data_IF_633560996385
#
_entry.id   IF_633560996385
#
_cell.length_a   1.000
_cell.length_b   1.000
_cell.length_c   1.000
_cell.angle_alpha   90.00
_cell.angle_beta   90.00
_cell.angle_gamma   90.00
#
_symmetry.space_group_name_H-M   'P 1'
#
loop_
_entity.id
_entity.type
_entity.pdbx_description
1 polymer ?
#
# COMPACT_ATOMS: atom_id res chain seq x y z
N UNK A 1 -9.15 -14.09 -23.64
CA UNK A 1 -10.92 -14.30 -23.09
C UNK A 1 -10.75 -14.94 -21.69
N UNK A 2 -11.26 -13.93 -20.96
CA UNK A 2 -11.38 -13.98 -19.61
C UNK A 2 -12.64 -15.06 -19.09
N UNK A 3 -11.61 -15.92 -18.72
CA UNK A 3 -12.79 -17.31 -17.59
C UNK A 3 -13.47 -17.05 -16.19
N UNK A 4 -14.58 -16.56 -16.14
CA UNK A 4 -15.56 -16.82 -14.63
C UNK A 4 -15.03 -18.01 -14.46
N UNK A 5 -14.26 -18.29 -12.83
CA UNK A 5 -14.46 -19.92 -12.95
C UNK A 5 -15.42 -20.18 -11.36
N UNK A 6 -16.25 -21.32 -11.26
CA UNK A 6 -16.38 -21.48 -10.35
C UNK A 6 -15.94 -22.68 -9.48
N UNK A 7 -16.15 -22.82 -7.82
CA UNK A 7 -15.39 -23.39 -7.22
C UNK A 7 -15.32 -25.23 -8.05
N UNK A 8 -13.55 -25.34 -7.58
CA UNK A 8 -13.07 -26.86 -8.24
C UNK A 8 -12.98 -26.70 -9.91
N UNK A 9 -13.46 -25.69 -10.50
CA UNK A 9 -13.05 -25.53 -12.37
C UNK A 9 -11.89 -25.14 -11.99
N UNK A 10 -11.01 -25.26 -13.25
CA UNK A 10 -9.52 -25.34 -13.63
C UNK A 10 -9.71 -24.44 -14.98
N UNK A 11 -8.66 -23.85 -15.48
CA UNK A 11 -8.25 -22.93 -16.36
C UNK A 11 -6.76 -22.70 -17.21
N UNK A 12 -6.34 -23.44 -17.80
CA UNK A 12 -4.87 -22.97 -18.22
C UNK A 12 -4.57 -21.56 -17.91
N UNK A 13 -3.22 -20.99 -17.51
CA UNK A 13 -2.59 -19.76 -17.96
C UNK A 13 -2.26 -19.62 -19.26
N UNK A 14 -1.94 -18.61 -19.82
CA UNK A 14 -1.92 -18.17 -20.75
C UNK A 14 -0.20 -17.61 -20.86
N UNK A 15 0.24 -17.73 -19.18
CA UNK A 15 1.77 -17.41 -19.21
C UNK A 15 2.55 -17.83 -17.85
N UNK A 16 3.74 -17.42 -17.59
CA UNK A 16 4.37 -17.82 -16.15
C UNK A 16 4.25 -16.57 -15.61
N UNK A 17 4.25 -15.41 -15.72
CA UNK A 17 4.34 -14.16 -14.99
C UNK A 17 3.17 -12.88 -14.85
N UNK A 18 2.20 -13.28 -13.56
CA UNK A 18 1.16 -13.30 -13.19
C UNK A 18 0.90 -11.86 -12.18
N UNK A 19 -0.63 -11.51 -12.11
CA UNK A 19 -0.63 -10.96 -10.57
C UNK A 19 -2.31 -11.39 -10.01
N UNK A 20 -2.35 -11.60 -8.98
CA UNK A 20 -3.31 -11.62 -8.65
C UNK A 20 -3.88 -10.66 -7.62
N UNK A 21 -5.11 -10.31 -7.70
CA UNK A 21 -5.69 -9.54 -7.27
C UNK A 21 -6.86 -9.86 -6.19
N UNK A 22 -6.81 -9.21 -5.17
CA UNK A 22 -8.45 -9.58 -4.28
C UNK A 22 -9.20 -8.74 -3.64
N UNK A 23 -9.79 -8.55 -3.38
CA UNK A 23 -10.89 -7.68 -2.83
C UNK A 23 -12.25 -7.86 -1.64
N UNK A 24 -12.11 -7.76 -0.73
CA UNK A 24 -12.66 -8.19 0.05
C UNK A 24 -13.74 -7.13 1.02
N UNK A 25 -12.91 -5.80 0.97
CA UNK A 25 -14.05 -4.57 1.34
C UNK A 25 -13.62 -4.50 2.73
N UNK A 26 -13.18 -5.44 3.44
CA UNK A 26 -12.32 -5.41 4.82
C UNK A 26 -11.04 -5.66 4.48
N UNK A 27 -10.18 -5.29 5.90
CA UNK A 27 -9.25 -5.69 5.89
C UNK A 27 -8.50 -7.09 6.26
N UNK A 28 -8.25 -7.70 5.28
CA UNK A 28 -7.71 -9.27 5.66
C UNK A 28 -6.06 -9.41 5.50
N UNK A 29 -5.63 -10.63 5.27
CA UNK A 29 -4.14 -11.18 5.40
C UNK A 29 -4.70 -11.73 3.87
N UNK A 30 -3.39 -11.73 3.40
CA UNK A 30 -3.00 -12.72 1.77
C UNK A 30 -1.73 -13.02 2.14
N UNK A 31 -1.62 -14.47 1.96
CA UNK A 31 -0.35 -15.12 1.96
C UNK A 31 -0.46 -16.19 0.44
N UNK A 32 0.74 -17.09 0.36
CA UNK A 32 1.23 -18.16 -0.17
C UNK A 32 2.08 -18.85 0.20
N UNK A 33 1.79 -20.29 -0.05
CA UNK A 33 2.34 -21.43 0.58
C UNK A 33 2.70 -21.97 -0.87
N UNK A 34 3.65 -22.58 -1.30
CA UNK A 34 4.32 -23.49 -2.17
C UNK A 34 4.40 -24.95 -1.58
N UNK A 35 3.89 -26.02 -2.78
CA UNK A 35 3.73 -27.03 -2.31
C UNK A 35 4.67 -27.88 -3.40
N UNK A 36 4.93 -29.30 -2.83
CA UNK A 36 5.25 -30.39 -3.91
C UNK A 36 4.41 -30.97 -4.13
N UNK A 37 4.59 -32.01 -5.42
CA UNK A 37 3.58 -32.77 -6.41
C UNK A 37 2.34 -33.16 -5.27
N UNK A 38 2.42 -33.35 -3.84
CA UNK A 38 1.51 -34.32 -3.25
C UNK A 38 1.12 -33.56 -2.04
N UNK A 39 1.71 -32.30 -2.54
CA UNK A 39 0.66 -30.69 -1.80
C UNK A 39 0.89 -30.93 -0.54
N UNK A 40 2.64 -30.61 0.03
CA UNK A 40 2.99 -30.98 1.39
C UNK A 40 3.71 -29.52 0.98
N UNK A 41 3.63 -28.45 2.08
CA UNK A 41 4.13 -27.48 2.43
C UNK A 41 5.98 -28.23 3.05
N UNK A 42 6.68 -28.02 2.68
CA UNK A 42 8.27 -28.68 3.49
C UNK A 42 8.49 -27.99 4.92
N UNK A 43 8.34 -26.60 4.66
CA UNK A 43 8.81 -25.74 5.51
C UNK A 43 8.18 -24.14 5.62
N UNK A 44 8.74 -23.56 6.79
CA UNK A 44 7.92 -22.30 7.22
C UNK A 44 8.75 -20.96 5.79
N UNK A 45 9.86 -21.82 5.64
CA UNK A 45 10.91 -21.13 4.09
C UNK A 45 9.99 -20.95 3.04
N UNK A 46 8.80 -21.66 2.84
CA UNK A 46 8.00 -22.28 1.40
C UNK A 46 6.73 -21.14 1.76
N UNK A 47 6.63 -20.67 2.84
CA UNK A 47 5.34 -19.58 3.36
C UNK A 47 5.73 -18.20 2.56
N UNK A 48 5.24 -17.44 1.88
CA UNK A 48 5.32 -16.16 2.20
C UNK A 48 4.18 -15.20 2.72
N UNK A 49 4.30 -14.50 3.21
CA UNK A 49 3.45 -14.01 4.22
C UNK A 49 3.23 -12.01 4.73
N UNK A 50 2.50 -11.75 5.01
CA UNK A 50 3.06 -10.19 5.76
C UNK A 50 4.27 -9.84 6.37
N UNK A 51 5.08 -10.78 7.29
CA UNK A 51 6.54 -11.03 8.18
C UNK A 51 7.53 -11.49 7.29
N UNK A 52 6.95 -11.74 6.27
CA UNK A 52 8.32 -13.02 5.05
C UNK A 52 7.41 -12.93 3.94
N UNK A 53 7.49 -11.60 3.53
CA UNK A 53 6.93 -11.55 2.03
C UNK A 53 7.36 -11.91 0.29
N UNK A 54 8.49 -12.09 0.54
CA UNK A 54 8.75 -12.45 -0.69
C UNK A 54 9.74 -14.24 -0.48
N UNK A 55 9.53 -14.80 -1.66
CA UNK A 55 9.93 -15.80 -2.11
C UNK A 55 10.34 -15.54 -3.43
N UNK A 56 11.16 -17.19 -4.11
CA UNK A 56 11.78 -17.00 -5.45
C UNK A 56 10.65 -16.86 -6.52
N UNK A 57 10.19 -15.56 -7.00
CA UNK A 57 9.11 -15.59 -8.14
C UNK A 57 8.00 -15.16 -7.33
N UNK A 58 7.71 -14.97 -6.21
CA UNK A 58 6.52 -14.29 -5.55
C UNK A 58 6.67 -13.43 -4.53
N UNK A 59 6.03 -12.53 -4.60
CA UNK A 59 5.58 -11.15 -3.50
C UNK A 59 3.91 -11.45 -2.84
N UNK A 60 4.14 -11.23 -1.93
CA UNK A 60 2.89 -10.82 -1.09
C UNK A 60 2.80 -9.43 -0.35
N UNK A 61 1.85 -9.06 -0.41
CA UNK A 61 1.36 -8.03 0.70
C UNK A 61 1.89 -7.81 1.97
N UNK A 62 2.75 -6.56 2.38
CA UNK A 62 3.25 -6.52 3.74
C UNK A 62 2.02 -6.47 5.15
N UNK A 63 0.93 -6.07 4.68
CA UNK A 63 0.03 -5.85 6.11
C UNK A 63 -1.20 -6.45 5.41
N UNK A 64 -2.29 -6.26 6.14
CA UNK A 64 -3.62 -6.47 5.94
C UNK A 64 -4.09 -5.62 5.41
N UNK A 65 -4.91 -5.64 4.49
CA UNK A 65 -5.80 -4.48 3.42
C UNK A 65 -7.31 -5.24 2.95
N UNK A 66 -8.55 -4.41 2.66
CA UNK A 66 -9.51 -4.41 1.66
C UNK A 66 -9.06 -5.27 0.53
N UNK A 67 -7.60 -4.51 -0.14
CA UNK A 67 -7.66 -4.96 -1.40
C UNK A 67 -6.32 -5.51 -1.46
N UNK A 68 -5.46 -6.54 -2.36
CA UNK A 68 -4.28 -7.13 -2.46
C UNK A 68 -3.84 -7.10 -4.02
N UNK A 69 -2.62 -6.87 -3.87
CA UNK A 69 -1.54 -7.41 -5.06
C UNK A 69 -0.69 -8.48 -4.72
N UNK A 70 -0.61 -9.51 -5.85
CA UNK A 70 0.17 -10.52 -5.40
C UNK A 70 1.28 -10.60 -6.52
N UNK A 71 2.31 -10.74 -6.87
CA UNK A 71 3.09 -10.62 -8.25
C UNK A 71 3.76 -12.28 -7.69
N UNK A 72 3.66 -12.91 -9.18
CA UNK A 72 3.73 -13.87 -9.61
C UNK A 72 4.71 -14.27 -10.59
N UNK A 73 5.79 -14.94 -10.73
CA UNK A 73 6.72 -15.30 -11.68
C UNK A 73 7.11 -16.82 -11.61
N UNK A 74 5.94 -17.50 -12.47
CA UNK A 74 5.93 -19.19 -12.45
C UNK A 74 7.18 -19.98 -12.64
N UNK A 75 7.99 -19.12 -13.60
CA UNK A 75 9.17 -19.54 -13.59
C UNK A 75 10.68 -19.75 -13.02
N UNK A 76 10.87 -18.53 -12.01
CA UNK A 76 11.25 -18.32 -10.98
C UNK A 76 10.90 -18.95 -9.93
N UNK A 77 9.93 -19.91 -9.38
CA UNK A 77 9.55 -20.63 -8.55
C UNK A 77 10.46 -21.77 -8.53
N UNK A 78 11.56 -22.27 -7.81
CA UNK A 78 11.66 -23.66 -7.83
C UNK A 78 11.35 -24.92 -8.35
N UNK A 79 11.96 -25.57 -9.03
CA UNK A 79 11.20 -26.56 -9.60
C UNK A 79 10.65 -27.95 -9.13
N UNK A 80 11.18 -28.08 -7.64
CA UNK A 80 10.58 -28.86 -7.05
C UNK A 80 9.18 -28.46 -6.10
N UNK A 81 8.35 -27.63 -6.62
CA UNK A 81 7.57 -26.92 -6.29
C UNK A 81 6.15 -26.96 -7.40
N UNK A 82 5.68 -27.64 -7.02
CA UNK A 82 4.47 -27.99 -8.42
C UNK A 82 2.91 -27.24 -8.12
N UNK A 83 3.00 -26.78 -6.55
CA UNK A 83 1.01 -26.22 -6.55
C UNK A 83 2.05 -25.00 -5.83
N UNK A 84 0.95 -23.64 -5.96
CA UNK A 84 1.31 -22.45 -5.51
C UNK A 84 -0.18 -22.02 -4.92
N UNK A 85 -0.75 -21.99 -3.50
CA UNK A 85 -1.86 -22.04 -2.90
C UNK A 85 -2.06 -20.68 -2.46
N UNK A 86 -3.16 -19.77 -3.08
CA UNK A 86 -3.27 -18.31 -2.40
C UNK A 86 -3.54 -18.20 -1.38
N UNK A 87 -3.78 -18.16 0.21
CA UNK A 87 -3.90 -17.77 0.91
C UNK A 87 -4.66 -17.05 1.38
N UNK A 88 -6.26 -16.80 2.26
CA UNK A 88 -6.45 -15.22 2.54
C UNK A 88 -7.06 -15.67 4.23
N UNK A 89 -6.85 -14.74 5.00
CA UNK A 89 -7.12 -14.99 6.40
C UNK A 89 -7.81 -13.65 6.98
N UNK A 90 -8.56 -13.99 8.15
CA UNK A 90 -9.07 -12.54 8.54
C UNK A 90 -8.10 -12.01 9.68
N UNK A 91 -7.40 -11.10 9.77
CA UNK A 91 -6.41 -10.69 11.76
C UNK A 91 -7.66 -10.96 12.76
N UNK A 92 -6.29 -11.83 13.27
CA UNK A 92 -6.69 -11.83 14.77
C UNK A 92 -6.78 -10.69 16.11
N UNK A 93 -7.24 -10.48 16.47
CA UNK A 93 -7.20 -9.90 17.87
C UNK A 93 -7.67 -8.12 17.96
N UNK A 94 -8.06 -7.86 16.94
CA UNK A 94 -8.38 -6.14 16.45
C UNK A 94 -9.77 -5.83 15.78
N UNK A 95 -10.89 -5.67 16.86
CA UNK A 95 -11.98 -5.25 16.40
C UNK A 95 -12.81 -5.52 15.65
N UNK A 96 -12.82 -6.53 14.80
CA UNK A 96 -12.93 -6.57 13.29
C UNK A 96 -13.31 -8.00 13.29
N UNK A 97 -13.81 -8.78 11.78
CA UNK A 97 -14.70 -9.89 11.55
C UNK A 97 -14.10 -10.98 11.95
N UNK A 98 -15.41 -12.16 12.68
CA UNK A 98 -14.48 -13.14 13.52
C UNK A 98 -14.42 -14.04 12.27
N UNK A 99 -15.28 -14.15 11.05
CA UNK A 99 -15.23 -15.00 10.27
C UNK A 99 -16.02 -14.52 8.92
N UNK A 100 -15.59 -15.29 7.76
CA UNK A 100 -15.68 -14.77 6.20
C UNK A 100 -17.18 -14.60 5.91
N UNK A 101 -18.35 -15.32 6.70
CA UNK A 101 -19.72 -15.11 6.60
C UNK A 101 -20.07 -13.87 6.98
N UNK A 102 -19.37 -13.15 8.10
CA UNK A 102 -20.00 -11.58 7.82
C UNK A 102 -19.41 -10.29 6.98
N UNK A 103 -18.92 -11.18 5.94
CA UNK A 103 -18.26 -10.47 5.14
C UNK A 103 -18.85 -10.22 3.61
N UNK A 104 -18.23 -9.43 2.79
CA UNK A 104 -18.69 -9.55 1.45
C UNK A 104 -17.78 -10.40 0.80
N UNK A 105 -18.21 -11.69 0.14
CA UNK A 105 -17.66 -12.60 -1.30
C UNK A 105 -16.60 -11.89 -0.97
N UNK A 106 -15.47 -12.66 -0.85
CA UNK A 106 -14.04 -12.35 -1.39
C UNK A 106 -14.03 -12.41 -3.01
N UNK A 107 -13.80 -11.43 -4.05
CA UNK A 107 -13.22 -11.20 -5.48
C UNK A 107 -11.67 -11.34 -5.43
N UNK A 108 -11.43 -12.82 -6.13
CA UNK A 108 -10.19 -12.63 -7.02
C UNK A 108 -9.71 -12.51 -8.25
N UNK A 109 -9.24 -11.93 -9.21
CA UNK A 109 -8.92 -11.99 -10.34
C UNK A 109 -7.72 -12.47 -10.53
N UNK A 110 -7.04 -13.67 -11.59
CA UNK A 110 -5.70 -13.47 -12.14
C UNK A 110 -5.48 -12.38 -12.85
N UNK A 111 -4.71 -11.88 -13.86
CA UNK A 111 -4.07 -10.86 -14.65
C UNK A 111 -3.05 -11.07 -15.30
N UNK A 112 -2.72 -10.74 -16.62
CA UNK A 112 -1.40 -10.74 -17.03
C UNK A 112 -0.71 -9.32 -16.64
N UNK A 113 0.42 -9.17 -16.73
CA UNK A 113 1.15 -7.88 -16.41
C UNK A 113 0.83 -6.51 -16.91
N UNK A 114 0.01 -6.89 -18.56
CA UNK A 114 -0.86 -5.97 -19.05
C UNK A 114 -2.01 -5.39 -18.45
N UNK A 115 -2.62 -6.06 -17.61
CA UNK A 115 -3.69 -6.22 -16.38
C UNK A 115 -4.60 -6.83 -17.17
N UNK A 116 -4.68 -7.93 -18.33
CA UNK A 116 -5.36 -8.17 -19.13
C UNK A 116 -5.63 -9.68 -18.21
N UNK A 117 -7.14 -9.45 -17.67
CA UNK A 117 -7.86 -10.82 -17.15
C UNK A 117 -7.63 -11.68 -17.61
N UNK A 118 -7.75 -12.87 -16.87
CA UNK A 118 -7.12 -14.57 -17.26
C UNK A 118 -8.54 -15.04 -17.16
N UNK A 119 -8.10 -14.79 -14.85
CA UNK A 119 -9.32 -16.04 -14.95
C UNK A 119 -9.88 -14.81 -13.80
N UNK A 120 -11.39 -15.40 -13.05
CA UNK A 120 -11.33 -14.49 -11.84
C UNK A 120 -12.37 -15.45 -11.32
N UNK A 121 -12.91 -15.09 -9.97
CA UNK A 121 -13.54 -16.08 -9.04
C UNK A 121 -13.67 -15.58 -7.57
N UNK A 122 -15.25 -15.85 -7.39
CA UNK A 122 -15.87 -14.85 -6.37
C UNK A 122 -16.29 -15.86 -5.41
N UNK A 123 -15.76 -15.97 -4.01
CA UNK A 123 -15.71 -17.18 -3.23
C UNK A 123 -16.87 -17.01 -2.67
N UNK A 124 -17.97 -17.86 -2.77
CA UNK A 124 -19.14 -17.63 -1.98
C UNK A 124 -19.21 -19.23 -1.11
N UNK A 125 -20.42 -18.92 -0.18
CA UNK A 125 -20.49 -20.27 0.62
C UNK A 125 -19.72 -20.34 1.59
N UNK A 126 -18.98 -19.31 2.59
CA UNK A 126 -18.57 -18.86 3.66
C UNK A 126 -19.37 -18.68 4.75
N UNK A 127 -19.14 -19.30 5.74
CA UNK A 127 -20.20 -18.66 7.02
C UNK A 127 -18.77 -18.43 8.31
N UNK A 128 -18.83 -19.38 8.96
CA UNK A 128 -17.68 -19.67 10.15
C UNK A 128 -16.39 -19.94 10.20
N UNK A 129 -15.53 -19.98 8.99
CA UNK A 129 -14.41 -19.68 8.16
C UNK A 129 -13.67 -18.45 8.47
N UNK A 130 -12.17 -18.44 9.11
CA UNK A 130 -11.42 -17.45 9.49
C UNK A 130 -10.43 -17.74 8.61
N UNK A 131 -9.95 -18.40 7.38
CA UNK A 131 -9.06 -18.25 6.30
C UNK A 131 -9.67 -19.48 5.56
N UNK A 132 -9.46 -19.08 4.26
CA UNK A 132 -9.25 -19.93 3.23
C UNK A 132 -8.20 -19.60 1.97
N UNK A 133 -8.29 -21.10 1.53
CA UNK A 133 -7.79 -21.54 0.38
C UNK A 133 -8.18 -20.69 -1.10
N UNK A 134 -8.26 -19.59 -1.89
CA UNK A 134 -8.70 -19.07 -2.52
C UNK A 134 -8.53 -19.57 -3.89
N UNK A 135 -7.25 -19.87 -4.39
CA UNK A 135 -6.82 -20.02 -5.84
C UNK A 135 -5.63 -21.55 -5.34
N UNK A 136 -5.48 -22.16 -6.17
CA UNK A 136 -4.63 -22.89 -6.63
C UNK A 136 -3.89 -22.79 -8.01
N UNK A 137 -2.51 -22.82 -8.11
CA UNK A 137 -1.85 -22.58 -9.48
C UNK A 137 -1.15 -23.86 -9.26
N UNK A 138 -1.18 -24.56 -10.30
CA UNK A 138 -0.76 -26.10 -10.65
C UNK A 138 -0.05 -26.66 -11.79
N UNK A 139 1.07 -26.86 -11.42
CA UNK A 139 1.64 -27.44 -13.04
C UNK A 139 1.34 -28.73 -13.37
N UNK A 140 1.15 -29.00 -14.26
CA UNK A 140 0.23 -30.49 -15.22
C UNK A 140 0.90 -30.67 -16.77
N UNK A 141 2.03 -31.57 -17.16
CA UNK A 141 2.67 -32.08 -17.62
C UNK A 141 3.53 -30.12 -18.45
N UNK A 142 4.36 -30.12 -17.82
CA UNK A 142 4.70 -28.78 -17.97
C UNK A 142 3.99 -27.30 -18.42
N UNK A 143 2.59 -27.29 -17.93
CA UNK A 143 1.70 -25.96 -18.25
C UNK A 143 1.23 -26.06 -16.92
N UNK A 144 1.29 -24.51 -16.76
CA UNK A 144 0.41 -23.88 -15.08
C UNK A 144 -0.80 -24.07 -15.81
N UNK A 145 -1.34 -24.45 -14.78
CA UNK A 145 -2.82 -24.24 -14.65
C UNK A 145 -3.67 -23.42 -13.29
N UNK A 146 -4.50 -22.72 -13.15
CA UNK A 146 -5.36 -22.23 -12.58
C UNK A 146 -6.39 -23.10 -11.92
N UNK A 147 -6.49 -23.25 -10.86
CA UNK A 147 -7.80 -23.97 -10.10
C UNK A 147 -8.39 -23.07 -8.71
N UNK A 148 -10.27 -22.90 -8.84
CA UNK A 148 -10.81 -22.24 -8.36
C UNK A 148 -10.98 -23.25 -6.83
N UNK A 149 -10.51 -23.09 -5.75
CA UNK A 149 -10.64 -24.13 -4.69
C UNK A 149 -11.79 -23.54 -3.59
N UNK A 150 -11.57 -22.61 -3.16
CA UNK A 150 -12.92 -22.07 -2.49
C UNK A 150 -12.86 -22.55 -0.68
N UNK A 151 -12.11 -23.05 -0.01
CA UNK A 151 -11.67 -23.76 0.50
C UNK A 151 -11.49 -23.53 1.93
N UNK A 152 -12.85 -22.89 2.62
CA UNK A 152 -12.63 -22.17 3.91
C UNK A 152 -12.12 -23.39 5.38
N UNK A 153 -11.13 -22.52 6.40
CA UNK A 153 -11.22 -23.43 7.65
C UNK A 153 -11.56 -22.64 8.91
N UNK A 154 -12.32 -22.74 9.57
CA UNK A 154 -13.07 -22.52 11.20
C UNK A 154 -11.86 -22.17 11.64
N UNK A 155 -10.89 -23.08 12.59
CA UNK A 155 -9.63 -22.92 13.02
C UNK A 155 -8.70 -21.99 12.24
N UNK A 156 -8.86 -21.33 11.32
CA UNK A 156 -8.20 -20.36 11.01
C UNK A 156 -6.86 -20.53 10.11
N UNK A 157 -5.70 -19.80 10.24
CA UNK A 157 -4.18 -19.80 9.92
C UNK A 157 -4.26 -21.12 10.08
N UNK A 158 -3.72 -21.75 11.23
CA UNK A 158 -3.51 -22.89 12.14
C UNK A 158 -4.18 -24.08 11.33
N UNK A 159 -4.88 -24.10 11.43
CA UNK A 159 -5.61 -25.60 10.53
C UNK A 159 -5.47 -25.51 9.38
N UNK A 160 -5.76 -24.49 8.37
CA UNK A 160 -5.62 -24.16 7.11
C UNK A 160 -3.90 -25.01 6.82
N UNK A 161 -2.56 -24.14 7.35
CA UNK A 161 -1.16 -24.60 7.58
C UNK A 161 -1.09 -25.85 7.88
N UNK A 162 -1.89 -27.11 8.48
CA UNK A 162 -1.70 -27.93 9.50
C UNK A 162 -2.28 -28.70 7.96
N UNK A 163 -3.41 -28.83 7.27
CA UNK A 163 -4.03 -29.21 6.56
C UNK A 163 -2.96 -29.59 5.29
N UNK A 164 -2.10 -28.61 5.31
CA UNK A 164 -1.16 -28.38 4.13
C UNK A 164 0.09 -29.15 4.56
N UNK A 165 0.30 -30.23 5.49
CA UNK A 165 1.23 -30.51 6.29
C UNK A 165 2.54 -30.25 6.58
N UNK A 166 2.43 -28.41 6.19
CA UNK A 166 2.88 -27.88 7.36
C UNK A 166 3.53 -27.72 8.59
N UNK A 167 4.96 -28.32 8.90
CA UNK A 167 5.53 -28.64 10.07
C UNK A 167 5.91 -27.32 11.26
N UNK A 168 5.31 -27.19 12.28
CA UNK A 168 5.40 -25.95 12.89
C UNK A 168 4.11 -25.07 12.48
N UNK A 169 3.08 -25.63 11.90
CA UNK A 169 2.06 -24.83 11.52
C UNK A 169 0.89 -23.75 12.43
N UNK A 170 0.98 -23.86 13.79
CA UNK A 170 0.55 -23.47 14.50
C UNK A 170 1.56 -22.32 14.95
N UNK A 171 2.92 -22.08 15.29
CA UNK A 171 3.89 -21.28 15.40
C UNK A 171 4.04 -20.58 14.54
N UNK A 172 3.76 -20.69 13.24
CA UNK A 172 4.11 -20.13 12.07
C UNK A 172 2.66 -19.23 11.61
N UNK A 173 1.70 -19.57 12.13
CA UNK A 173 0.34 -18.83 12.20
C UNK A 173 0.34 -18.05 13.28
N UNK A 174 0.84 -17.99 14.34
CA UNK A 174 0.88 -17.14 15.28
C UNK A 174 2.07 -16.01 15.18
N UNK A 175 3.09 -16.29 14.62
CA UNK A 175 3.98 -15.23 13.96
C UNK A 175 3.15 -14.64 12.44
N UNK A 176 2.53 -15.29 11.87
CA UNK A 176 1.98 -14.14 11.11
C UNK A 176 0.79 -13.34 11.93
N UNK A 177 0.34 -13.94 12.44
CA UNK A 177 -1.08 -12.83 13.07
C UNK A 177 -0.25 -11.72 14.15
N UNK A 178 0.79 -11.81 14.39
CA UNK A 178 1.55 -10.99 15.48
C UNK A 178 2.70 -9.91 14.54
N UNK A 179 3.01 -10.36 13.18
CA UNK A 179 3.70 -9.45 12.37
C UNK A 179 2.43 -8.49 11.84
N UNK A 180 1.08 -9.27 11.54
CA UNK A 180 -0.04 -7.85 11.29
C UNK A 180 -0.90 -7.57 12.21
N UNK A 181 -0.79 -7.57 13.52
CA UNK A 181 -1.16 -7.13 14.63
C UNK A 181 0.23 -6.00 14.81
N UNK A 182 1.13 -5.88 14.36
CA UNK A 182 2.58 -4.90 14.39
C UNK A 182 1.80 -4.25 13.05
N UNK A 183 1.83 -4.82 12.07
CA UNK A 183 1.44 -3.86 11.29
C UNK A 183 0.33 -2.61 11.10
N UNK A 184 -1.13 -3.64 11.95
CA UNK A 184 -2.13 -2.26 12.17
C UNK A 184 -1.99 -1.10 12.86
N UNK A 185 -0.71 -1.90 14.15
CA UNK A 185 -0.44 -1.05 14.86
C UNK A 185 0.37 0.51 14.56
N UNK A 186 1.32 -0.25 13.65
CA UNK A 186 1.92 0.72 12.96
C UNK A 186 1.11 1.88 12.03
N UNK A 187 0.33 1.31 11.41
CA UNK A 187 -0.29 2.25 10.69
C UNK A 187 -1.64 3.55 11.78
N UNK A 188 -1.80 3.26 12.39
CA UNK A 188 -2.78 3.31 13.41
C UNK A 188 -1.34 4.72 14.15
N UNK A 189 -0.43 4.92 14.59
CA UNK A 189 0.54 5.75 15.62
C UNK A 189 0.63 6.69 13.91
N UNK A 190 -0.51 7.99 15.09
CA UNK A 190 0.35 9.55 14.54
C UNK A 190 1.80 9.79 14.41
N UNK A 191 2.35 10.33 13.73
CA UNK A 191 3.71 11.08 13.50
C UNK A 191 3.58 11.67 14.89
N UNK A 192 5.08 11.36 15.48
CA UNK A 192 5.06 12.55 16.81
C UNK A 192 5.10 13.75 16.79
N UNK A 193 4.08 14.85 17.28
CA UNK A 193 4.63 16.43 16.91
C UNK A 193 6.27 16.68 16.88
N UNK A 194 6.58 17.67 15.43
CA UNK A 194 7.11 17.76 15.45
C UNK A 194 7.27 19.23 16.70
N UNK A 195 8.38 19.41 17.82
CA UNK A 195 8.31 20.64 18.10
C UNK A 195 8.86 21.52 17.25
N UNK A 196 7.71 22.53 17.46
CA UNK A 196 7.97 24.28 16.88
C UNK A 196 9.05 24.90 16.48
N UNK A 197 9.76 24.98 15.69
CA UNK A 197 10.99 25.57 15.38
C UNK A 197 10.51 27.20 15.44
N UNK A 198 10.22 27.81 16.76
CA UNK A 198 10.15 29.05 17.21
C UNK A 198 11.51 29.34 18.39
N UNK A 199 12.71 28.57 18.31
CA UNK A 199 13.85 28.71 18.91
C UNK A 199 14.97 29.56 18.28
N UNK A 200 14.82 29.68 17.02
CA UNK A 200 16.09 30.31 15.87
C UNK A 200 15.30 31.51 15.03
N UNK A 201 14.70 32.96 15.80
CA UNK A 201 15.15 34.01 15.58
C UNK A 201 14.61 35.44 16.71
N UNK A 202 15.77 35.58 17.01
CA UNK A 202 15.54 36.73 18.22
C UNK A 202 16.67 36.94 18.60
N UNK A 203 17.95 37.47 17.88
CA UNK A 203 18.93 38.58 17.52
C UNK A 203 19.27 39.67 16.84
N UNK A 204 18.75 40.60 16.41
CA UNK A 204 18.88 41.30 15.54
C UNK A 204 18.61 42.54 16.51
N UNK A 205 19.28 43.75 16.47
CA UNK A 205 20.67 44.47 17.12
C UNK A 205 20.97 45.78 17.97
N UNK A 206 21.69 45.78 18.65
CA UNK A 206 21.49 47.47 18.84
C UNK A 206 23.15 48.01 18.67
N UNK A 207 22.64 48.86 17.52
CA UNK A 207 24.21 49.64 17.19
C UNK A 207 23.91 51.30 17.69
N UNK A 208 25.69 51.49 18.27
CA UNK A 208 25.79 52.99 18.31
C UNK A 208 26.82 52.99 18.28
N UNK A 209 27.97 54.48 18.17
CA UNK A 209 29.15 54.98 18.06
C UNK A 209 30.11 54.88 18.15
N UNK A 210 31.01 54.81 17.81
CA UNK A 210 32.38 55.41 18.54
C UNK A 210 34.04 54.90 18.20
N UNK A 211 34.77 55.45 17.27
CA UNK A 211 36.42 55.46 17.04
C UNK A 211 37.18 56.09 17.93
N UNK A 212 38.20 55.90 18.08
CA UNK A 212 39.10 55.42 17.10
C UNK A 212 40.21 54.56 17.47
N UNK A 213 40.85 53.80 16.46
CA UNK A 213 42.76 53.88 16.83
C UNK A 213 43.66 52.42 16.12
N UNK A 214 43.67 52.38 14.96
CA UNK A 214 45.56 51.46 14.86
C UNK A 214 45.15 50.01 14.91
N UNK A 215 46.09 49.51 14.47
CA UNK A 215 46.62 49.49 12.91
C UNK A 215 46.82 48.13 11.95
N UNK A 216 47.02 47.56 11.08
CA UNK A 216 47.97 46.41 10.54
C UNK A 216 46.98 45.53 9.81
N UNK A 217 46.75 45.74 7.91
CA UNK A 217 47.39 44.62 7.62
C UNK A 217 47.16 43.35 7.61
N UNK A 218 47.00 41.99 6.33
CA UNK A 218 46.26 42.86 5.16
C UNK A 218 45.95 41.44 4.35
N UNK A 219 45.15 41.86 3.36
CA UNK A 219 44.24 40.36 2.60
C UNK A 219 44.98 41.00 0.94
N UNK A 220 44.73 40.06 0.19
CA UNK A 220 43.71 39.06 0.17
C UNK A 220 44.08 37.87 -0.92
N UNK A 221 43.52 37.19 -1.68
CA UNK A 221 43.70 36.40 -2.83
C UNK A 221 43.18 34.98 -2.83
N UNK A 222 41.82 35.40 -3.17
CA UNK A 222 40.79 33.86 -4.14
C UNK A 222 41.64 34.03 -5.52
N UNK A 223 41.45 32.88 -6.06
CA UNK A 223 40.36 32.75 -7.77
C UNK A 223 39.51 31.55 -7.98
N UNK A 224 38.67 31.99 -8.55
CA UNK A 224 37.79 31.02 -8.94
C UNK A 224 37.89 30.47 -10.46
N UNK A 225 37.44 29.68 -11.21
CA UNK A 225 37.58 28.85 -12.11
C UNK A 225 37.89 28.81 -13.43
N UNK A 226 38.81 28.30 -14.35
CA UNK A 226 38.61 28.38 -16.12
C UNK A 226 37.92 27.39 -16.37
N UNK A 227 37.72 27.22 -17.22
CA UNK A 227 36.76 26.03 -18.51
C UNK A 227 37.79 25.59 -19.51
N UNK A 228 37.23 24.94 -20.61
CA UNK A 228 38.20 23.39 -20.87
C UNK A 228 38.50 23.88 -22.09
N UNK A 229 39.77 23.26 -22.38
CA UNK A 229 40.80 23.08 -23.31
C UNK A 229 40.71 21.23 -24.27
N UNK A 230 40.31 20.99 -25.35
CA UNK A 230 39.78 20.01 -26.58
C UNK A 230 41.79 19.86 -26.90
N UNK A 231 41.79 18.42 -27.87
CA UNK A 231 42.58 17.78 -27.17
C UNK A 231 43.86 17.61 -28.09
N UNK A 232 44.88 17.46 -28.18
CA UNK A 232 45.88 17.30 -28.99
C UNK A 232 46.74 15.68 -28.79
N UNK A 233 46.48 14.84 -29.56
CA UNK A 233 46.67 13.41 -30.23
C UNK A 233 48.55 13.52 -29.84
N UNK A 234 49.20 12.46 -29.80
CA UNK A 234 50.59 12.03 -29.96
C UNK A 234 50.02 10.01 -29.40
N UNK A 235 50.32 8.81 -29.90
CA UNK A 235 49.53 7.76 -29.18
C UNK A 235 51.16 6.20 -28.65
N UNK A 236 50.12 5.84 -28.45
CA UNK A 236 50.92 4.25 -27.75
C UNK A 236 51.62 4.42 -26.81
N UNK A 237 50.99 3.40 -25.94
CA UNK A 237 51.10 2.04 -25.71
C UNK A 237 50.52 1.50 -24.39
N UNK A 238 49.57 0.65 -24.44
CA UNK A 238 49.40 -0.57 -23.16
C UNK A 238 48.32 -0.80 -22.39
N UNK A 239 47.24 -1.48 -22.48
CA UNK A 239 46.38 -1.87 -21.56
C UNK A 239 45.06 -1.03 -21.77
N UNK A 240 44.02 -1.45 -22.29
CA UNK A 240 42.93 -1.64 -23.09
C UNK A 240 41.89 -1.72 -21.76
N UNK A 241 41.05 -0.61 -21.37
CA UNK A 241 40.38 -0.89 -20.64
C UNK A 241 38.78 -1.06 -21.12
N UNK A 242 38.33 -1.93 -21.09
CA UNK A 242 36.77 -2.88 -21.71
C UNK A 242 35.76 -1.46 -21.72
N UNK A 243 35.85 -1.74 -23.04
CA UNK A 243 34.83 -0.78 -24.07
C UNK A 243 33.06 -0.93 -23.86
N UNK A 244 32.22 0.12 -23.19
CA UNK A 244 31.01 -0.45 -23.04
C UNK A 244 29.79 -0.28 -24.19
N UNK A 245 30.45 0.37 -25.23
CA UNK A 245 29.66 1.08 -26.25
C UNK A 245 29.30 -0.87 -27.23
N UNK A 246 27.43 -0.49 -26.66
CA UNK A 246 26.38 -1.47 -27.40
C UNK A 246 26.20 -0.71 -29.22
N UNK A 247 26.64 -0.94 -29.82
CA UNK A 247 26.13 -0.52 -31.41
C UNK A 247 24.52 -0.87 -31.55
N UNK A 248 23.84 0.18 -30.56
CA UNK A 248 21.80 0.14 -30.82
C UNK A 248 21.77 1.18 -29.92
N UNK A 249 22.41 1.77 -28.97
CA UNK A 249 21.54 2.99 -28.14
C UNK A 249 21.00 4.21 -29.70
N UNK A 250 20.15 4.27 -30.04
CA UNK A 250 19.39 5.72 -30.30
C UNK A 250 19.35 6.51 -29.17
N UNK A 251 20.20 7.79 -28.66
CA UNK A 251 19.85 8.71 -28.00
C UNK A 251 18.50 9.24 -28.11
N UNK A 252 17.77 8.91 -27.54
CA UNK A 252 16.02 9.10 -27.60
C UNK A 252 16.32 10.74 -27.08
N UNK A 253 15.92 12.05 -27.30
CA UNK A 253 15.79 13.43 -26.51
C UNK A 253 15.62 12.71 -25.30
N UNK A 254 16.10 13.64 -24.25
CA UNK A 254 14.99 13.28 -23.25
C UNK A 254 13.74 14.27 -22.85
N UNK A 255 12.98 13.83 -22.48
CA UNK A 255 11.39 14.06 -22.53
C UNK A 255 11.62 15.56 -22.32
N UNK A 256 10.56 16.29 -22.91
CA UNK A 256 10.58 17.71 -21.91
C UNK A 256 10.18 17.79 -20.19
N UNK A 257 10.68 18.91 -19.59
CA UNK A 257 9.85 18.87 -18.26
C UNK A 257 8.44 18.99 -18.24
N UNK A 258 8.28 18.29 -16.96
CA UNK A 258 6.67 18.66 -16.42
C UNK A 258 6.59 19.76 -16.33
N UNK A 259 5.26 20.27 -17.06
CA UNK A 259 4.61 21.56 -16.83
C UNK A 259 4.75 21.86 -15.28
N UNK A 260 5.31 22.94 -14.53
CA UNK A 260 5.43 23.27 -13.20
C UNK A 260 4.31 24.14 -13.22
N UNK A 261 3.04 23.93 -12.00
CA UNK A 261 2.64 25.42 -11.54
C UNK A 261 3.38 26.12 -11.08
N UNK A 262 3.35 27.49 -10.90
CA UNK A 262 3.17 28.44 -10.19
C UNK A 262 3.77 28.40 -8.91
N UNK A 263 4.35 28.84 -7.66
CA UNK A 263 4.42 28.46 -6.57
C UNK A 263 3.33 29.44 -6.11
N UNK A 264 2.18 28.62 -4.98
CA UNK A 264 1.19 29.01 -4.44
C UNK A 264 2.12 29.77 -3.21
N UNK A 265 0.89 31.09 -3.22
CA UNK A 265 0.98 31.86 -1.81
C UNK A 265 0.81 31.41 -1.02
N UNK A 266 1.81 31.85 0.26
CA UNK A 266 1.86 31.31 1.33
C UNK A 266 0.09 31.19 2.17
N UNK A 267 -0.38 29.54 2.61
CA UNK A 267 -2.05 29.53 3.00
C UNK A 267 -2.81 29.40 2.07
N UNK A 268 -2.45 29.30 0.87
CA UNK A 268 -3.22 28.98 -0.44
C UNK A 268 -3.07 27.49 -1.27
N UNK A 269 -3.68 26.43 -1.66
CA UNK A 269 -3.52 25.80 -2.65
C UNK A 269 -2.64 25.65 -3.48
N UNK A 270 -1.70 25.17 -4.27
CA UNK A 270 -1.13 24.91 -5.57
C UNK A 270 -2.51 24.82 -6.21
N UNK A 271 -2.50 25.75 -7.66
CA UNK A 271 -3.40 25.33 -8.67
C UNK A 271 -3.07 24.23 -9.66
N UNK A 272 -4.09 23.46 -9.59
CA UNK A 272 -3.80 22.33 -10.54
C UNK A 272 -3.18 22.15 -12.30
N UNK A 273 -2.24 22.13 -12.46
CA UNK A 273 -2.02 22.00 -13.62
C UNK A 273 -1.62 20.46 -14.84
N UNK A 274 -1.98 20.53 -15.99
CA UNK A 274 -2.41 19.43 -16.74
C UNK A 274 -1.28 18.81 -17.40
N UNK A 275 -0.81 17.50 -17.16
CA UNK A 275 -0.12 16.83 -17.28
C UNK A 275 1.37 17.24 -16.30
N UNK A 276 0.92 17.87 -14.84
CA UNK A 276 2.24 18.07 -13.99
C UNK A 276 2.53 16.23 -13.55
N UNK A 277 2.15 15.36 -13.46
CA UNK A 277 2.40 13.98 -13.38
C UNK A 277 3.70 13.19 -14.05
N UNK A 278 4.56 12.63 -13.68
CA UNK A 278 5.33 12.46 -14.53
C UNK A 278 5.02 11.03 -15.60
N UNK A 279 5.76 11.41 -16.62
CA UNK A 279 5.79 10.48 -17.74
C UNK A 279 6.64 11.04 -18.71
N UNK A 280 7.04 10.52 -20.31
CA UNK A 280 7.29 10.32 -21.31
C UNK A 280 6.71 10.93 -22.01
N UNK A 281 5.79 11.15 -22.70
CA UNK A 281 4.76 12.74 -23.15
C UNK A 281 3.57 12.90 -22.37
N UNK A 282 3.09 13.91 -23.31
CA UNK A 282 1.77 14.71 -22.91
C UNK A 282 0.45 13.49 -22.22
N UNK A 283 0.76 12.76 -23.37
CA UNK A 283 -0.54 11.35 -23.23
C UNK A 283 -0.45 10.64 -22.27
N UNK A 284 1.09 10.11 -21.58
CA UNK A 284 1.32 9.22 -20.68
C UNK A 284 0.87 10.25 -19.06
N UNK A 285 1.69 11.31 -18.92
CA UNK A 285 1.39 12.50 -17.73
C UNK A 285 -0.47 12.31 -17.74
N UNK A 286 -1.20 12.71 -18.86
CA UNK A 286 -2.41 12.94 -18.26
C UNK A 286 -3.05 11.78 -17.68
N UNK A 287 -2.57 10.45 -18.67
CA UNK A 287 -3.21 9.28 -17.70
C UNK A 287 -2.75 9.18 -16.49
N UNK A 288 -1.43 9.31 -15.64
CA UNK A 288 -1.28 8.92 -14.76
C UNK A 288 -1.80 10.08 -13.90
N UNK A 289 -2.18 11.23 -14.57
CA UNK A 289 -2.88 12.04 -13.70
C UNK A 289 -3.91 11.89 -12.87
N UNK A 290 -4.91 11.52 -14.24
CA UNK A 290 -6.37 11.25 -14.01
C UNK A 290 -6.21 9.71 -13.13
N UNK A 291 -4.92 8.60 -13.51
CA UNK A 291 -4.65 7.57 -12.32
C UNK A 291 -5.22 7.85 -10.88
N UNK A 292 -3.81 9.10 -10.86
CA UNK A 292 -4.09 9.64 -9.43
C UNK A 292 -5.08 10.44 -8.51
N UNK A 293 -5.44 10.49 -9.59
CA UNK A 293 -7.25 11.22 -9.42
C UNK A 293 -8.26 10.60 -8.71
N UNK A 294 -8.11 9.16 -9.47
CA UNK A 294 -8.49 7.84 -9.06
C UNK A 294 -8.09 7.13 -7.31
N UNK A 295 -7.23 7.53 -7.38
CA UNK A 295 -6.24 7.25 -6.37
C UNK A 295 -6.68 7.87 -4.99
N UNK A 296 -6.88 9.55 -5.35
CA UNK A 296 -6.76 10.22 -4.04
C UNK A 296 -8.49 10.32 -3.95
N UNK A 297 -9.25 10.09 -4.71
CA UNK A 297 -10.75 10.02 -4.16
C UNK A 297 -10.99 8.68 -3.81
N UNK A 298 -10.76 7.34 -4.15
CA UNK A 298 -10.63 6.10 -3.26
C UNK A 298 -10.18 6.43 -1.64
N UNK A 299 -9.00 7.06 -1.89
CA UNK A 299 -8.02 7.42 -0.52
C UNK A 299 -9.01 8.35 0.68
N UNK A 300 -9.39 9.29 -0.11
CA UNK A 300 -10.54 10.43 0.43
C UNK A 300 -11.87 9.93 0.52
N UNK A 301 -12.35 8.86 0.13
CA UNK A 301 -13.58 8.14 0.49
C UNK A 301 -13.16 7.25 1.68
N UNK A 302 -12.49 6.69 1.58
CA UNK A 302 -11.67 5.78 2.84
C UNK A 302 -11.31 6.26 3.93
N UNK A 303 -10.69 7.34 4.10
CA UNK A 303 -10.63 8.35 5.35
C UNK A 303 -11.94 9.05 6.06
N UNK A 304 -13.21 9.15 5.22
CA UNK A 304 -14.57 10.07 5.42
C UNK A 304 -14.76 8.87 6.04
N UNK A 305 -14.87 7.44 5.51
CA UNK A 305 -15.57 6.00 6.12
C UNK A 305 -15.28 5.72 7.07
N UNK A 306 -13.91 5.51 7.77
CA UNK A 306 -12.57 5.55 8.90
C UNK A 306 -13.04 6.59 9.98
N UNK A 307 -12.96 7.97 9.45
CA UNK A 307 -13.65 9.12 10.43
C UNK A 307 -14.91 8.86 11.15
N UNK A 308 -15.48 8.54 10.44
CA UNK A 308 -17.17 7.93 10.78
C UNK A 308 -17.32 6.80 12.04
N UNK A 309 -16.32 5.83 11.01
CA UNK A 309 -16.96 4.53 11.94
C UNK A 309 -15.93 4.72 13.38
N UNK A 310 -14.48 5.89 13.43
CA UNK A 310 -14.15 5.87 14.79
C UNK A 310 -15.17 6.97 15.50
N UNK A 311 -15.92 8.07 14.54
CA UNK A 311 -16.92 8.39 15.47
C UNK A 311 -18.36 8.10 16.11
N UNK A 312 -18.33 6.86 15.36
CA UNK A 312 -19.15 5.70 16.49
C UNK A 312 -18.67 4.81 17.37
N UNK A 313 -17.97 4.00 17.16
CA UNK A 313 -17.00 3.60 18.51
C UNK A 313 -16.55 4.27 19.29
N UNK A 314 -16.27 5.72 19.06
CA UNK A 314 -16.18 6.83 19.96
C UNK A 314 -17.36 7.06 21.08
N UNK A 315 -18.23 7.23 20.61
CA UNK A 315 -19.72 7.18 21.41
C UNK A 315 -19.71 5.83 22.02
N UNK A 316 -19.91 4.77 21.38
CA UNK A 316 -20.29 3.44 22.28
C UNK A 316 -19.39 3.61 23.04
N UNK A 317 -18.55 3.68 23.13
CA UNK A 317 -17.62 3.70 24.43
C UNK A 317 -17.88 4.75 25.24
N UNK A 318 -17.99 5.67 25.39
CA UNK A 318 -18.58 6.67 25.86
C UNK A 318 -19.88 6.59 26.52
N UNK A 319 -20.80 5.67 26.22
CA UNK A 319 -22.40 5.57 26.13
C UNK A 319 -22.22 3.79 27.17
N UNK A 320 -21.19 2.91 27.31
CA UNK A 320 -21.00 2.11 27.74
C UNK A 320 -20.45 2.76 28.97
N UNK A 321 -19.47 3.21 29.17
CA UNK A 321 -19.22 4.04 30.30
C UNK A 321 -19.98 4.28 31.35
N UNK A 322 -21.27 5.01 30.72
CA UNK A 322 -21.90 5.98 31.60
C UNK A 322 -23.09 4.73 31.97
N UNK A 323 -22.87 3.79 31.10
CA UNK A 323 -23.94 2.50 31.76
C UNK A 323 -23.02 1.63 32.69
N UNK A 324 -22.01 1.90 32.99
CA UNK A 324 -20.64 0.67 33.86
C UNK A 324 -21.35 1.46 35.02
N UNK A 325 -21.28 2.38 35.36
CA UNK A 325 -21.51 3.37 36.84
C UNK A 325 -22.81 3.48 37.28
N UNK A 326 -23.06 2.45 38.28
CA UNK A 326 -24.41 2.64 38.88
C UNK A 326 -24.91 3.56 39.28
N UNK A 327 -24.28 4.51 39.56
CA UNK A 327 -24.97 6.17 39.69
C UNK A 327 -25.47 6.77 38.23
N UNK A 328 -25.17 6.46 37.55
CA UNK A 328 -25.27 7.39 36.38
C UNK A 328 -26.62 6.48 35.60
N UNK A 329 -26.75 5.28 35.61
CA UNK A 329 -27.85 4.49 34.97
C UNK A 329 -29.15 4.94 35.02
N UNK A 330 -29.49 5.82 36.11
CA UNK A 330 -31.06 6.97 36.10
C UNK A 330 -31.15 7.74 37.11
N UNK A 331 -31.03 8.87 35.84
CA UNK A 331 -31.15 10.30 36.67
C UNK A 331 -30.86 11.10 35.38
N UNK A 332 -30.82 12.56 35.56
CA UNK A 332 -30.36 13.55 34.36
C UNK A 332 -28.70 13.89 34.46
N UNK A 333 -27.98 13.13 35.29
CA UNK A 333 -26.70 13.31 35.24
C UNK A 333 -26.34 12.38 33.96
N UNK A 334 -27.03 11.25 33.67
CA UNK A 334 -26.69 10.25 32.77
C UNK A 334 -26.92 10.60 31.22
N UNK A 335 -28.29 11.29 31.43
CA UNK A 335 -29.00 11.58 30.44
C UNK A 335 -28.13 12.61 29.52
N UNK A 336 -27.62 13.90 30.58
CA UNK A 336 -26.39 14.83 30.02
C UNK A 336 -24.99 14.10 29.58
N UNK A 337 -24.88 13.01 30.25
CA UNK A 337 -23.65 12.22 29.48
C UNK A 337 -24.01 11.67 28.21
N UNK A 338 -24.94 11.49 27.78
CA UNK A 338 -25.69 10.57 26.82
C UNK A 338 -25.72 11.30 25.43
N UNK A 339 -26.00 12.73 26.11
CA UNK A 339 -26.21 13.99 25.19
C UNK A 339 -25.20 14.22 24.63
N UNK A 340 -24.17 14.47 25.58
CA UNK A 340 -22.74 14.76 25.74
C UNK A 340 -21.98 13.95 24.57
N UNK A 341 -22.20 12.88 24.46
CA UNK A 341 -21.52 11.65 23.54
C UNK A 341 -21.96 11.86 22.40
N UNK A 342 -23.02 12.14 21.92
CA UNK A 342 -24.20 12.12 20.80
C UNK A 342 -23.67 13.21 20.47
N UNK A 343 -23.24 14.81 20.77
CA UNK A 343 -22.95 16.01 20.54
C UNK A 343 -21.75 15.67 19.72
N UNK A 344 -20.57 15.28 20.95
CA UNK A 344 -19.50 14.78 20.18
C UNK A 344 -18.84 14.28 18.73
N UNK A 345 -19.86 12.75 18.91
CA UNK A 345 -20.44 12.25 17.05
C UNK A 345 -20.62 13.04 16.08
N UNK A 346 -21.24 13.92 16.75
CA UNK A 346 -22.00 14.86 15.52
C UNK A 346 -20.94 15.80 15.39
N UNK A 347 -19.97 16.26 15.72
CA UNK A 347 -19.01 17.29 15.88
C UNK A 347 -17.85 16.66 15.01
N UNK A 348 -17.69 15.17 15.67
CA UNK A 348 -16.65 14.28 14.77
C UNK A 348 -17.27 14.05 13.24
N UNK A 349 -17.89 13.52 12.93
CA UNK A 349 -18.84 13.23 11.36
C UNK A 349 -18.67 14.99 10.81
N UNK A 350 -19.36 15.91 11.25
CA UNK A 350 -19.07 17.59 10.43
C UNK A 350 -17.69 17.62 10.05
N UNK A 351 -16.48 17.29 10.98
CA UNK A 351 -15.67 17.19 10.73
C UNK A 351 -14.97 16.46 9.86
N UNK A 352 -15.12 15.39 9.73
CA UNK A 352 -14.89 14.50 8.60
C UNK A 352 -15.70 14.94 7.26
N UNK A 353 -16.92 15.19 7.14
CA UNK A 353 -17.68 15.62 6.04
C UNK A 353 -16.88 16.93 5.66
N UNK A 354 -16.50 17.81 6.28
CA UNK A 354 -15.53 19.55 5.97
C UNK A 354 -14.55 18.65 5.36
N UNK A 355 -13.82 17.69 5.74
CA UNK A 355 -12.34 17.21 5.16
C UNK A 355 -12.91 16.85 3.77
N UNK A 356 -13.59 16.30 3.91
CA UNK A 356 -14.11 15.51 2.31
C UNK A 356 -14.43 16.29 1.33
N UNK A 357 -15.35 17.18 1.66
CA UNK A 357 -15.67 18.30 0.97
C UNK A 357 -14.74 19.31 0.49
N UNK A 358 -13.70 19.46 1.26
CA UNK A 358 -12.48 19.86 0.85
C UNK A 358 -11.69 19.00 -0.35
N UNK A 359 -11.49 18.01 -0.29
CA UNK A 359 -10.73 17.05 -0.94
C UNK A 359 -11.26 17.06 -2.10
N UNK A 360 -12.65 16.68 -2.09
CA UNK A 360 -13.70 16.48 -3.44
C UNK A 360 -13.58 18.10 -4.49
N UNK A 361 -13.29 19.21 -3.65
CA UNK A 361 -13.15 20.45 -4.31
C UNK A 361 -11.79 20.26 -4.78
N UNK A 362 -10.51 19.98 -4.19
CA UNK A 362 -9.53 19.80 -5.39
C UNK A 362 -9.32 18.83 -6.23
N UNK A 363 -10.18 17.72 -6.36
CA UNK A 363 -10.52 16.70 -7.06
C UNK A 363 -10.94 17.07 -8.56
N UNK A 364 -12.24 18.19 -8.29
CA UNK A 364 -13.21 18.87 -9.02
C UNK A 364 -12.08 19.89 -9.47
N UNK A 365 -11.35 20.51 -9.33
CA UNK A 365 -10.41 21.43 -9.24
C UNK A 365 -9.32 21.13 -10.82
N UNK A 366 -8.70 19.57 -9.93
CA UNK A 366 -7.99 19.10 -11.04
C UNK A 366 -8.82 18.05 -12.27
N UNK A 367 -9.75 18.20 -12.05
CA UNK A 367 -10.65 17.31 -13.23
C UNK A 367 -10.89 18.36 -14.21
N UNK A 368 -10.92 19.78 -14.36
CA UNK A 368 -11.41 20.43 -15.25
C UNK A 368 -10.04 21.27 -15.94
N UNK A 369 -9.54 20.76 -15.12
CA UNK A 369 -7.91 21.18 -15.84
C UNK A 369 -7.05 19.90 -16.75
N UNK A 370 -7.67 18.90 -16.36
CA UNK A 370 -7.34 17.13 -17.35
C UNK A 370 -8.21 17.12 -18.22
N UNK A 371 -9.59 17.88 -18.13
CA UNK A 371 -10.37 17.94 -19.04
C UNK A 371 -11.19 19.20 -19.20
N UNK A 372 -10.66 20.13 -20.26
CA UNK A 372 -11.02 21.50 -20.23
C UNK A 372 -12.25 21.76 -21.05
#
# INVERSE_FOLDING_TARGET
MTAELVRGQNHPLPGTRLEIRVSVGKPIVAGVTLSDEQGKVRGTDWVAHPGSPNLPGLEVPKQAAADHRLAVDLDAVPEDVHRVNVLLALPVGVGGPVSFGALAAPFVAVTGLDGSQVASYTITDLDAESAVVALELYRRQDAWKVRAVGQGYAGGLADMLTDQGLPGAHELAGTINEAVAQGLARSVAAPPPRPSDEARVRTTGQTTAGGPGATGDAAPGRPAPAAPHQPGDTGSSGGGPVNYTHPGRQTTTPPPPAPTAAPAEPGRPAQPVAGDATGWSMEERLYNQVWGMFEDLARTMAAYRSAVDFAESRMEQELDKVLSDPRSRIGNTGDAAREAARTKHGLLVDQARAALDRDLGQLAAESEVVEP
#
